data_IF_237199468997
#
_entry.id   IF_237199468997
#
_cell.length_a   1.000
_cell.length_b   1.000
_cell.length_c   1.000
_cell.angle_alpha   90.00
_cell.angle_beta   90.00
_cell.angle_gamma   90.00
#
_symmetry.space_group_name_H-M   'P 1'
#
loop_
_entity.id
_entity.type
_entity.pdbx_description
1 polymer ?
#
# COMPACT_ATOMS: atom_id res chain seq x y z
N UNK A 1 8.23 -21.79 -15.84
CA UNK A 1 8.78 -22.47 -14.55
C UNK A 1 8.70 -21.46 -13.56
N UNK A 2 9.13 -19.99 -13.84
CA UNK A 2 9.41 -18.89 -12.31
C UNK A 2 7.94 -18.38 -12.39
N UNK A 3 7.20 -18.73 -13.15
CA UNK A 3 5.34 -18.36 -13.00
C UNK A 3 5.26 -19.16 -12.00
N UNK A 4 5.30 -20.86 -12.48
CA UNK A 4 4.57 -21.65 -11.40
C UNK A 4 5.39 -21.66 -9.96
N UNK A 5 6.26 -21.05 -9.97
CA UNK A 5 7.44 -20.97 -8.31
C UNK A 5 6.66 -20.04 -8.06
N UNK A 6 6.21 -18.87 -8.51
CA UNK A 6 5.59 -17.78 -8.02
C UNK A 6 3.95 -17.76 -7.69
N UNK A 7 3.47 -18.52 -7.74
CA UNK A 7 1.96 -19.39 -7.54
C UNK A 7 2.20 -20.56 -6.61
N UNK A 8 3.18 -21.00 -6.41
CA UNK A 8 3.47 -22.10 -5.40
C UNK A 8 3.67 -21.12 -4.22
N UNK A 9 4.97 -20.30 -4.27
CA UNK A 9 5.32 -19.29 -3.09
C UNK A 9 3.98 -18.53 -2.13
N UNK A 10 3.46 -17.53 -3.50
CA UNK A 10 2.57 -17.04 -3.16
C UNK A 10 0.87 -17.68 -2.61
N UNK A 11 0.59 -18.95 -2.54
CA UNK A 11 -0.18 -19.69 -2.36
C UNK A 11 0.17 -20.32 -0.98
N UNK A 12 1.37 -20.43 -0.76
CA UNK A 12 1.98 -20.69 0.62
C UNK A 12 1.85 -19.49 1.63
N UNK A 13 2.24 -18.34 1.17
CA UNK A 13 1.99 -17.38 1.84
C UNK A 13 0.90 -16.89 2.15
N UNK A 14 -0.18 -17.04 1.27
CA UNK A 14 -1.34 -17.04 1.50
C UNK A 14 -1.87 -17.75 2.93
N UNK A 15 -1.64 -19.33 2.71
CA UNK A 15 -2.53 -20.17 3.61
C UNK A 15 -1.94 -19.18 5.28
N UNK A 16 -0.50 -19.16 5.29
CA UNK A 16 0.09 -18.35 6.34
C UNK A 16 0.06 -17.37 6.95
N UNK A 17 0.42 -16.21 6.17
CA UNK A 17 0.25 -15.08 6.27
C UNK A 17 -1.48 -14.23 6.28
N UNK A 18 -1.83 -14.24 4.98
CA UNK A 18 -3.26 -13.85 4.37
C UNK A 18 -4.57 -13.47 5.39
N UNK A 19 -4.89 -15.29 6.11
CA UNK A 19 -5.75 -15.26 6.86
C UNK A 19 -6.06 -14.13 8.09
N UNK A 20 -5.03 -13.43 8.40
CA UNK A 20 -5.52 -12.25 9.19
C UNK A 20 -5.66 -10.93 8.54
N UNK A 21 -5.40 -11.06 7.07
CA UNK A 21 -5.66 -9.20 6.22
C UNK A 21 -7.06 -8.95 6.20
N UNK A 22 -7.42 -8.21 6.35
CA UNK A 22 -9.22 -7.15 6.26
C UNK A 22 -9.25 -7.59 5.09
N UNK A 23 -8.26 -7.32 3.67
CA UNK A 23 -8.43 -7.66 2.44
C UNK A 23 -8.99 -8.64 2.25
N UNK A 24 -8.30 -10.09 3.47
CA UNK A 24 -8.87 -11.55 2.38
C UNK A 24 -10.23 -11.19 2.87
N UNK A 25 -11.00 -10.78 3.78
CA UNK A 25 -12.68 -11.22 3.47
C UNK A 25 -12.80 -10.42 2.11
N UNK A 26 -12.52 -9.64 1.26
CA UNK A 26 -12.93 -9.15 0.09
C UNK A 26 -12.36 -10.30 -1.07
N UNK A 27 -11.76 -11.40 -1.05
CA UNK A 27 -11.24 -12.57 -1.88
C UNK A 27 -12.48 -12.94 -2.84
N UNK A 28 -12.33 -12.84 -3.96
CA UNK A 28 -13.09 -13.19 -5.34
C UNK A 28 -14.27 -12.30 -5.24
N UNK A 29 -14.09 -11.28 -4.70
CA UNK A 29 -15.26 -9.88 -4.96
C UNK A 29 -14.52 -9.10 -6.15
N UNK A 30 -13.53 -9.21 -6.94
CA UNK A 30 -12.89 -8.57 -7.62
C UNK A 30 -11.36 -8.00 -7.17
N UNK A 31 -10.79 -7.75 -6.22
CA UNK A 31 -9.66 -7.40 -5.69
C UNK A 31 -8.57 -8.01 -6.32
N UNK A 32 -8.66 -9.71 -6.13
CA UNK A 32 -7.34 -9.59 -7.25
C UNK A 32 -6.96 -9.35 -8.46
N UNK A 33 -8.53 -9.60 -9.24
CA UNK A 33 -8.29 -9.03 -10.65
C UNK A 33 -7.99 -7.21 -10.30
N UNK A 34 -8.66 -6.78 -9.65
CA UNK A 34 -7.58 -5.33 -9.72
C UNK A 34 -6.23 -5.14 -9.04
N UNK A 35 -5.57 -5.71 -8.41
CA UNK A 35 -4.47 -6.00 -8.05
C UNK A 35 -3.95 -6.93 -9.33
N UNK A 36 -4.07 -7.99 -9.85
CA UNK A 36 -3.95 -8.24 -11.10
C UNK A 36 -3.27 -6.95 -12.16
N UNK A 37 -4.50 -6.25 -12.58
CA UNK A 37 -4.10 -5.17 -13.17
C UNK A 37 -3.42 -3.82 -12.73
N UNK A 38 -3.21 -3.88 -11.65
CA UNK A 38 -2.12 -2.72 -10.79
C UNK A 38 -0.81 -2.93 -11.42
N UNK A 39 -0.08 -4.73 -11.09
CA UNK A 39 0.61 -5.26 -11.25
C UNK A 39 1.08 -5.23 -12.87
N UNK A 40 0.30 -5.27 -13.99
CA UNK A 40 0.35 -4.89 -15.03
C UNK A 40 1.04 -3.72 -15.67
N UNK A 41 0.80 -2.78 -15.09
CA UNK A 41 1.50 -1.77 -15.44
C UNK A 41 2.79 -1.67 -15.18
N UNK A 42 3.46 -0.83 -16.27
CA UNK A 42 4.50 -0.62 -16.36
C UNK A 42 5.58 0.56 -16.17
N UNK A 43 5.07 1.85 -16.04
CA UNK A 43 5.40 3.14 -16.00
C UNK A 43 4.31 4.05 -15.28
N UNK A 44 4.85 5.24 -14.48
CA UNK A 44 4.45 5.91 -14.16
C UNK A 44 3.38 6.34 -14.91
N UNK A 45 3.20 7.04 -16.07
CA UNK A 45 2.36 7.25 -16.66
C UNK A 45 1.05 6.64 -17.41
N UNK A 46 1.54 4.85 -17.08
CA UNK A 46 0.52 4.07 -17.47
C UNK A 46 -0.32 4.16 -15.79
N UNK A 47 0.40 4.37 -14.84
CA UNK A 47 -0.39 4.62 -13.52
C UNK A 47 -1.01 5.56 -13.72
N UNK A 48 -0.57 7.07 -14.06
CA UNK A 48 -1.84 8.39 -14.13
C UNK A 48 -2.92 7.78 -15.05
N UNK A 49 -2.80 7.36 -16.15
CA UNK A 49 -4.02 6.62 -16.86
C UNK A 49 -4.92 5.94 -16.17
N UNK A 50 -4.51 4.51 -15.54
CA UNK A 50 -5.65 3.71 -14.85
C UNK A 50 -6.10 4.38 -13.76
N UNK A 51 -5.44 4.91 -12.91
CA UNK A 51 -6.04 5.99 -11.60
C UNK A 51 -6.80 6.83 -12.06
N UNK A 52 -6.56 7.40 -13.06
CA UNK A 52 -7.30 8.77 -13.14
C UNK A 52 -8.71 8.23 -13.55
N UNK A 53 -8.85 7.16 -14.44
CA UNK A 53 -9.81 6.68 -14.50
C UNK A 53 -10.82 5.60 -13.69
N UNK A 54 -9.69 5.40 -12.44
CA UNK A 54 -10.11 4.11 -11.56
C UNK A 54 -10.40 4.88 -10.25
N UNK A 55 -9.88 6.03 -10.05
CA UNK A 55 -9.82 6.53 -8.40
C UNK A 55 -10.48 8.16 -8.77
N UNK A 56 -11.29 8.84 -7.81
CA UNK A 56 -11.24 10.44 -7.35
C UNK A 56 -10.03 10.95 -7.15
N UNK A 57 -9.56 12.11 -7.85
CA UNK A 57 -8.94 12.80 -7.16
C UNK A 57 -8.41 13.11 -5.29
N UNK A 58 -9.67 13.19 -5.05
CA UNK A 58 -9.25 12.78 -3.18
C UNK A 58 -9.27 11.77 -2.98
N UNK A 59 -9.86 10.69 -3.76
CA UNK A 59 -9.30 9.08 -3.30
C UNK A 59 -7.49 9.11 -3.58
N UNK A 60 -6.67 9.73 -4.30
CA UNK A 60 -5.86 9.39 -5.10
C UNK A 60 -4.77 10.07 -3.83
N UNK A 61 -5.55 11.40 -3.49
CA UNK A 61 -4.45 12.31 -2.59
C UNK A 61 -4.53 11.24 -1.35
N UNK A 62 -5.35 10.65 -0.88
CA UNK A 62 -5.44 10.25 0.28
C UNK A 62 -4.83 8.97 0.20
N UNK A 63 -4.05 8.23 -0.52
CA UNK A 63 -3.50 7.22 -0.68
C UNK A 63 -2.03 7.91 -0.80
N UNK A 64 -1.66 8.72 -1.59
CA UNK A 64 -0.43 9.41 -1.83
C UNK A 64 -0.09 9.95 -0.15
N UNK A 65 -0.88 10.67 -0.07
CA UNK A 65 -0.45 11.26 1.82
C UNK A 65 -0.31 10.21 2.73
N UNK A 66 -0.97 8.95 3.16
CA UNK A 66 -0.50 7.75 3.76
C UNK A 66 0.76 7.11 3.64
N UNK A 67 1.08 7.19 2.49
CA UNK A 67 2.11 6.65 1.92
C UNK A 67 3.43 7.75 2.52
N UNK A 68 3.23 8.89 2.35
CA UNK A 68 4.42 10.31 2.62
C UNK A 68 4.52 9.87 3.95
N UNK A 69 3.07 9.65 4.87
CA UNK A 69 3.24 9.87 6.59
C UNK A 69 4.35 8.57 6.74
N UNK A 70 3.80 7.61 6.24
CA UNK A 70 4.69 6.53 6.66
C UNK A 70 6.42 6.31 5.92
N UNK A 71 6.54 6.62 5.11
CA UNK A 71 7.89 7.39 4.97
C UNK A 71 9.11 7.99 5.88
N UNK A 72 7.66 9.38 5.81
CA UNK A 72 8.26 10.32 6.95
C UNK A 72 8.34 9.56 8.57
N UNK A 73 7.58 8.77 9.01
CA UNK A 73 7.48 8.28 10.22
C UNK A 73 8.70 6.96 10.19
N UNK A 74 9.04 6.47 9.02
CA UNK A 74 10.34 5.49 9.24
C UNK A 74 11.56 6.41 8.94
N UNK A 75 11.67 7.78 8.58
CA UNK A 75 12.68 8.51 9.10
C UNK A 75 12.98 8.97 10.49
N UNK A 76 12.20 8.82 10.92
CA UNK A 76 12.20 9.59 12.35
C UNK A 76 11.34 10.78 12.45
N UNK A 77 10.67 11.58 11.64
CA UNK A 77 9.83 12.82 11.90
C UNK A 77 9.08 13.20 12.60
N UNK A 78 8.91 13.85 13.71
CA UNK A 78 7.98 14.55 14.61
C UNK A 78 6.29 14.30 13.88
N UNK A 79 5.22 14.11 14.71
CA UNK A 79 4.20 14.29 14.22
C UNK A 79 3.81 16.18 13.70
N UNK A 80 4.53 16.84 14.31
CA UNK A 80 4.28 18.05 14.39
C UNK A 80 4.80 18.35 12.83
N UNK A 81 6.16 17.44 12.46
CA UNK A 81 6.85 17.98 11.06
C UNK A 81 5.93 17.29 10.27
N UNK A 82 5.01 16.38 10.53
CA UNK A 82 4.71 15.21 9.43
C UNK A 82 2.92 15.83 9.13
N UNK A 83 2.78 16.62 10.11
CA UNK A 83 1.37 17.45 9.88
C UNK A 83 1.61 18.73 9.20
N UNK A 84 2.42 19.22 9.76
CA UNK A 84 3.20 20.49 8.27
C UNK A 84 3.48 20.11 6.97
N UNK A 85 3.94 19.18 6.52
CA UNK A 85 4.32 19.00 5.34
C UNK A 85 3.76 18.02 3.98
N UNK A 86 2.25 16.79 5.53
CA UNK A 86 1.35 16.48 4.48
C UNK A 86 -0.03 16.73 4.45
N UNK A 87 -0.32 17.80 5.55
CA UNK A 87 -1.39 18.03 5.82
C UNK A 87 -2.33 17.02 6.34
N UNK A 88 -1.52 15.62 6.94
CA UNK A 88 -2.52 14.50 7.36
C UNK A 88 -2.76 15.06 8.92
N UNK A 89 -4.14 14.76 9.24
CA UNK A 89 -4.25 15.12 10.55
C UNK A 89 -3.70 13.82 11.43
N UNK A 90 -3.51 14.09 12.78
CA UNK A 90 -2.88 13.57 13.99
C UNK A 90 -3.45 11.87 14.14
N UNK A 91 -4.93 11.89 13.49
CA UNK A 91 -5.92 10.64 13.74
C UNK A 91 -4.96 9.57 12.52
N UNK A 92 -5.12 10.37 11.54
CA UNK A 92 -3.91 9.94 10.44
C UNK A 92 -2.51 9.17 10.38
N UNK A 93 -2.08 9.81 11.11
CA UNK A 93 -0.34 9.56 11.40
C UNK A 93 -0.77 8.56 12.05
N UNK A 94 -1.32 8.87 13.40
CA UNK A 94 -1.73 8.09 14.16
C UNK A 94 -1.90 6.14 14.13
N UNK A 95 -2.82 6.26 12.74
CA UNK A 95 -3.52 4.91 12.11
C UNK A 95 -2.51 4.28 11.15
N UNK A 96 -1.37 5.35 10.40
CA UNK A 96 -0.38 5.07 9.62
C UNK A 96 0.57 4.01 10.63
N UNK A 97 1.40 5.17 11.81
CA UNK A 97 1.88 4.16 12.82
C UNK A 97 1.72 2.98 13.23
N UNK A 98 0.41 2.96 13.23
CA UNK A 98 -0.05 1.86 14.24
C UNK A 98 -0.26 0.64 12.69
N UNK A 99 0.03 0.67 11.80
CA UNK A 99 0.32 -0.20 10.57
C UNK A 99 1.84 -0.61 10.88
N UNK A 100 2.45 0.67 10.62
CA UNK A 100 3.88 0.13 10.47
C UNK A 100 4.42 -1.05 11.71
N UNK A 101 3.62 -0.37 13.05
CA UNK A 101 4.35 -1.42 14.04
C UNK A 101 3.91 -2.75 14.58
N UNK A 102 2.21 -2.17 13.63
CA UNK A 102 1.34 -3.66 14.03
C UNK A 102 0.05 -4.36 12.38
N UNK A 103 0.70 -3.93 11.76
CA UNK A 103 0.13 -4.32 10.40
C UNK A 103 1.21 -5.57 9.71
N UNK A 104 0.63 -5.31 8.14
CA UNK A 104 1.38 -6.17 7.61
C UNK A 104 2.36 -6.01 6.59
N UNK A 105 3.07 -5.18 6.92
CA UNK A 105 4.51 -4.07 6.63
C UNK A 105 4.60 -4.21 5.59
N UNK A 106 3.28 -3.91 4.75
CA UNK A 106 2.63 -3.68 3.68
C UNK A 106 3.49 -1.95 3.04
N UNK A 107 3.78 -1.12 4.07
CA UNK A 107 3.95 -0.04 3.77
C UNK A 107 6.03 -0.28 3.82
N UNK A 108 6.26 -0.76 4.70
CA UNK A 108 7.88 -1.24 4.81
C UNK A 108 8.22 -1.85 3.09
N UNK A 109 7.72 -2.99 2.70
CA UNK A 109 7.91 -3.36 1.76
C UNK A 109 7.85 -2.44 0.73
N UNK A 110 6.69 -2.07 0.70
CA UNK A 110 6.65 -0.70 -0.68
C UNK A 110 8.02 -0.25 -0.87
N UNK A 111 7.99 1.10 0.30
CA UNK A 111 9.18 1.98 0.54
C UNK A 111 10.74 1.41 0.54
N UNK A 112 10.36 0.15 0.82
CA UNK A 112 12.35 -0.41 0.72
C UNK A 112 12.12 -0.45 -0.70
N UNK A 113 11.17 -1.27 -1.09
CA UNK A 113 11.67 -0.98 -2.92
C UNK A 113 11.69 -0.20 -3.64
N UNK A 114 11.04 1.03 -3.33
CA UNK A 114 11.73 2.53 -4.40
C UNK A 114 12.50 2.94 -4.06
N UNK A 115 13.35 2.24 -2.47
CA UNK A 115 14.25 2.86 -2.43
C UNK A 115 14.38 4.43 -1.13
N UNK A 116 12.86 4.23 -0.67
CA UNK A 116 12.46 5.44 0.31
C UNK A 116 11.66 4.67 1.28
#
# INVERSE_FOLDING_TARGET
LKIVQRETVQKAEIIIGVTNMQLEKLKGKGIEQLFEAILSLETIEECYQFFDDLCTVNEMQSLAQRLEVARMLRKGFTYNQIEAETGASTATISRVKRCLNYGNDGYQMALERIGK
#
